data_IF_513004625671
#
_entry.id   IF_513004625671
#
_cell.length_a   1.000
_cell.length_b   1.000
_cell.length_c   1.000
_cell.angle_alpha   90.00
_cell.angle_beta   90.00
_cell.angle_gamma   90.00
#
_symmetry.space_group_name_H-M   'P 1'
#
loop_
_entity.id
_entity.type
_entity.pdbx_description
1 polymer ?
#
# COMPACT_ATOMS: atom_id res chain seq x y z
N UNK A 1 -13.18 4.18 -13.21
CA UNK A 1 -12.48 3.23 -12.77
C UNK A 1 -11.54 3.86 -12.17
N UNK A 2 -10.87 3.64 -10.68
CA UNK A 2 -9.99 3.27 -10.25
C UNK A 2 -8.85 2.92 -10.52
N UNK A 3 -7.56 4.27 -10.97
CA UNK A 3 -6.04 4.57 -11.18
C UNK A 3 -5.30 4.43 -9.65
N UNK A 4 -5.22 2.94 -9.17
CA UNK A 4 -3.79 3.35 -8.24
C UNK A 4 -2.66 3.75 -8.55
N UNK A 5 -2.09 4.69 -7.38
CA UNK A 5 -0.52 5.00 -7.66
C UNK A 5 0.35 4.37 -6.21
N UNK A 6 1.47 4.23 -6.35
CA UNK A 6 2.58 4.19 -5.38
C UNK A 6 3.41 5.28 -5.33
N UNK A 7 3.62 5.77 -4.08
CA UNK A 7 4.75 7.24 -3.75
C UNK A 7 5.05 6.91 -2.30
N UNK A 8 6.08 7.34 -2.48
CA UNK A 8 7.09 7.17 -0.38
C UNK A 8 6.40 8.69 0.14
N UNK A 9 6.03 8.20 1.22
CA UNK A 9 5.58 9.41 2.14
C UNK A 9 6.32 10.62 2.18
N UNK A 10 7.72 10.97 1.91
CA UNK A 10 8.62 11.22 2.28
C UNK A 10 8.37 12.01 1.00
N UNK A 11 7.86 11.92 -0.11
CA UNK A 11 7.89 13.07 -1.33
C UNK A 11 6.57 14.16 -0.91
N UNK A 12 6.42 15.20 -1.92
CA UNK A 12 5.46 16.33 -1.38
C UNK A 12 4.21 15.61 -2.01
N UNK A 13 2.94 16.10 -1.01
CA UNK A 13 1.62 16.29 -1.37
C UNK A 13 1.66 16.68 -3.16
N UNK A 14 0.87 16.02 -3.75
CA UNK A 14 0.34 16.81 -4.82
C UNK A 14 -1.46 16.52 -5.05
N UNK A 15 -1.59 17.52 -6.00
CA UNK A 15 -3.10 16.98 -6.69
C UNK A 15 -3.07 15.87 -7.33
N UNK A 16 -2.41 15.81 -8.42
CA UNK A 16 -2.66 14.20 -9.01
C UNK A 16 -2.24 13.45 -8.08
N UNK A 17 -2.26 13.31 -6.86
CA UNK A 17 -2.28 11.86 -6.30
C UNK A 17 -3.29 11.78 -5.54
N UNK A 18 -4.89 12.59 -5.93
CA UNK A 18 -5.65 12.19 -5.51
C UNK A 18 -6.24 11.89 -3.88
N UNK A 19 -6.56 10.85 -3.77
CA UNK A 19 -7.22 9.62 -2.55
C UNK A 19 -6.02 9.33 -1.47
N UNK A 20 -5.55 9.79 -1.19
CA UNK A 20 -3.85 9.63 -0.21
C UNK A 20 -4.51 8.08 0.96
N UNK A 21 -3.33 7.31 0.24
CA UNK A 21 -4.02 5.87 1.58
C UNK A 21 -2.28 5.72 2.05
N UNK A 22 -1.92 5.95 3.42
CA UNK A 22 -1.27 5.15 4.29
C UNK A 22 -1.22 3.75 4.03
N UNK A 23 -0.15 2.90 3.52
CA UNK A 23 -0.51 1.01 3.52
C UNK A 23 0.61 0.72 3.87
N UNK A 24 1.79 1.19 4.93
CA UNK A 24 2.05 0.62 5.97
C UNK A 24 1.51 0.16 7.58
N UNK A 25 1.85 -0.36 7.80
CA UNK A 25 1.68 -0.93 9.71
C UNK A 25 1.62 -0.29 10.61
N UNK A 26 3.01 1.03 10.18
CA UNK A 26 3.66 1.37 11.61
C UNK A 26 3.67 2.84 10.85
N UNK A 27 3.06 4.00 11.36
CA UNK A 27 3.70 5.05 11.27
C UNK A 27 5.17 5.49 10.74
N UNK A 28 5.03 6.34 9.73
CA UNK A 28 6.56 6.57 9.34
C UNK A 28 7.24 7.69 10.07
N UNK A 29 8.55 7.32 10.66
CA UNK A 29 9.51 8.25 11.07
C UNK A 29 9.53 9.29 10.84
N UNK A 30 9.91 10.14 11.39
CA UNK A 30 9.97 11.64 10.88
C UNK A 30 8.89 12.36 10.46
N UNK A 31 7.70 11.87 10.59
CA UNK A 31 6.75 12.52 9.95
C UNK A 31 5.42 12.72 11.41
N UNK A 32 5.44 13.81 11.27
CA UNK A 32 3.87 14.42 11.89
C UNK A 32 2.69 13.46 11.55
N UNK A 33 1.66 13.71 12.16
CA UNK A 33 0.38 12.94 11.82
C UNK A 33 -0.14 14.02 11.13
N UNK A 34 -0.36 15.47 11.52
CA UNK A 34 -1.07 16.50 10.68
C UNK A 34 0.01 16.71 9.60
N UNK A 35 0.98 16.57 9.23
CA UNK A 35 2.09 17.01 8.12
C UNK A 35 2.23 15.92 7.39
N UNK A 36 1.60 14.74 7.22
CA UNK A 36 1.15 13.55 6.06
C UNK A 36 -0.29 13.86 5.60
N UNK A 37 -0.92 14.58 5.12
CA UNK A 37 -1.98 14.69 4.00
C UNK A 37 -2.45 13.02 4.10
N UNK A 38 -2.96 12.42 4.64
CA UNK A 38 -3.92 11.43 4.59
C UNK A 38 -5.28 11.72 4.76
N UNK A 39 -5.91 10.41 3.39
CA UNK A 39 -7.31 10.62 3.64
C UNK A 39 -7.52 8.96 4.44
N UNK A 40 -6.99 8.47 4.36
CA UNK A 40 -7.38 6.82 4.67
C UNK A 40 -6.03 6.16 5.28
N UNK A 41 -5.70 5.74 6.33
CA UNK A 41 -4.36 4.04 7.39
C UNK A 41 -4.93 2.99 6.56
N UNK A 42 -4.83 2.40 5.98
CA UNK A 42 -5.38 1.33 5.58
C UNK A 42 -4.57 -0.09 6.10
N UNK A 43 -4.40 0.03 7.25
CA UNK A 43 -3.31 -1.09 8.26
C UNK A 43 -3.67 -2.48 7.87
N UNK A 44 -4.90 -2.47 7.02
CA UNK A 44 -5.63 -3.90 7.71
C UNK A 44 -4.96 -4.52 6.11
N UNK A 45 -4.92 -3.73 5.34
CA UNK A 45 -4.52 -4.69 4.18
C UNK A 45 -2.80 -4.63 3.94
N UNK A 46 -2.38 -4.80 4.98
CA UNK A 46 -0.75 -4.30 5.13
C UNK A 46 -0.36 -5.91 5.07
N UNK A 47 1.04 -6.29 5.14
CA UNK A 47 1.65 -7.56 5.23
C UNK A 47 1.26 -8.02 5.89
N UNK A 48 1.39 -9.21 7.09
CA UNK A 48 1.00 -9.38 8.48
C UNK A 48 2.68 -9.36 8.69
N UNK A 49 2.63 -9.43 10.06
CA UNK A 49 4.12 -9.62 10.45
C UNK A 49 5.33 -10.44 10.16
N UNK A 50 4.70 -11.70 10.18
CA UNK A 50 5.58 -13.08 9.92
C UNK A 50 5.99 -12.91 8.21
N UNK A 51 5.17 -12.19 7.29
CA UNK A 51 5.76 -12.47 6.05
C UNK A 51 6.65 -11.29 5.68
N UNK A 52 6.34 -10.28 6.44
CA UNK A 52 7.33 -8.85 6.73
C UNK A 52 8.65 -9.29 6.74
N UNK A 53 8.90 -9.99 7.98
CA UNK A 53 9.62 -10.86 8.65
C UNK A 53 10.55 -11.68 7.92
N UNK A 54 10.41 -12.26 7.37
CA UNK A 54 10.53 -13.51 5.93
C UNK A 54 11.06 -12.30 5.04
N UNK A 55 10.38 -11.51 4.48
CA UNK A 55 11.51 -10.64 3.60
C UNK A 55 12.24 -9.79 4.00
N UNK A 56 12.38 -9.21 5.35
CA UNK A 56 13.23 -8.48 5.63
C UNK A 56 14.24 -7.46 4.65
N UNK A 57 13.30 -6.90 4.02
CA UNK A 57 14.17 -5.77 2.81
C UNK A 57 15.05 -6.52 2.38
N UNK A 58 14.87 -7.95 1.84
CA UNK A 58 16.10 -8.26 0.91
C UNK A 58 15.57 -8.44 -0.30
N UNK A 59 16.35 -8.06 -1.46
CA UNK A 59 15.74 -7.87 -2.56
C UNK A 59 15.50 -9.98 -3.34
N UNK A 60 16.44 -10.21 -2.65
CA UNK A 60 16.50 -11.95 -3.09
C UNK A 60 15.69 -12.92 -2.71
N UNK A 61 14.63 -11.95 -1.32
CA UNK A 61 13.00 -12.37 -0.52
C UNK A 61 12.01 -12.11 -1.29
N UNK A 62 11.82 -11.44 -2.44
CA UNK A 62 11.23 -10.56 -2.41
C UNK A 62 9.86 -11.09 -3.55
N UNK A 63 10.59 -12.69 -4.64
CA UNK A 63 9.41 -13.17 -5.16
C UNK A 63 8.56 -14.14 -4.38
N UNK A 64 8.92 -14.44 -3.43
CA UNK A 64 8.34 -15.65 -2.27
C UNK A 64 7.63 -14.71 -0.96
N UNK A 65 8.19 -13.72 -0.54
CA UNK A 65 7.47 -12.81 -0.13
C UNK A 65 5.98 -11.85 -1.08
N UNK A 66 6.41 -11.67 -2.46
CA UNK A 66 4.83 -11.73 -3.05
C UNK A 66 3.79 -12.70 -2.69
N UNK A 67 4.23 -14.06 -3.31
CA UNK A 67 3.58 -15.41 -3.42
C UNK A 67 2.67 -14.81 -2.10
N UNK A 68 3.19 -15.28 -0.63
CA UNK A 68 2.95 -14.91 0.67
C UNK A 68 2.13 -13.91 0.33
N UNK A 69 2.19 -12.83 0.31
CA UNK A 69 1.51 -11.71 0.49
C UNK A 69 0.24 -11.50 -0.21
N UNK A 70 0.31 -12.02 -1.82
CA UNK A 70 -1.05 -12.16 -2.35
C UNK A 70 -1.70 -13.09 -1.98
N UNK A 71 -1.71 -14.25 -1.46
CA UNK A 71 -2.17 -14.99 -1.14
C UNK A 71 -2.94 -14.90 0.30
N UNK A 72 -2.28 -14.01 1.17
CA UNK A 72 -2.77 -13.14 2.43
C UNK A 72 -4.26 -12.36 1.40
N UNK A 73 -3.82 -11.26 0.77
CA UNK A 73 -4.51 -10.72 0.20
C UNK A 73 -6.11 -11.30 -0.45
N UNK A 74 -5.41 -12.29 -1.28
CA UNK A 74 -7.07 -13.04 -1.33
C UNK A 74 -7.91 -14.11 -0.17
N UNK A 75 -7.28 -13.79 0.97
CA UNK A 75 -7.92 -14.44 2.07
C UNK A 75 -8.49 -13.49 2.94
N UNK A 76 -8.40 -12.29 2.55
CA UNK A 76 -8.80 -10.96 3.54
C UNK A 76 -9.86 -10.02 3.24
N UNK A 77 -10.67 -10.45 4.02
CA UNK A 77 -12.02 -9.38 3.82
C UNK A 77 -11.92 -7.97 3.82
N UNK A 78 -11.06 -7.59 4.45
CA UNK A 78 -10.34 -6.08 4.27
C UNK A 78 -10.68 -5.34 2.87
N UNK A 79 -9.92 -6.06 2.31
CA UNK A 79 -9.65 -5.99 0.73
C UNK A 79 -11.09 -5.69 0.47
N UNK A 80 -11.86 -6.16 0.15
CA UNK A 80 -13.56 -5.60 -0.31
C UNK A 80 -13.82 -4.52 0.71
N UNK A 81 -13.84 -4.43 1.36
CA UNK A 81 -14.27 -2.97 2.46
C UNK A 81 -13.89 -1.98 1.84
N UNK A 82 -12.11 -2.05 1.80
CA UNK A 82 -11.01 -1.39 1.00
C UNK A 82 -11.41 -0.64 -0.36
N UNK A 83 -11.80 -1.55 -1.59
CA UNK A 83 -12.70 -1.37 -2.64
C UNK A 83 -13.38 -0.67 -2.47
N UNK A 84 -14.29 -0.93 -1.95
CA UNK A 84 -15.92 -0.20 -1.65
C UNK A 84 -15.42 1.11 -1.13
N UNK A 85 -14.70 1.69 -0.43
CA UNK A 85 -14.29 2.87 0.45
C UNK A 85 -13.87 3.71 -0.58
N UNK A 86 -12.73 3.46 -1.97
CA UNK A 86 -12.33 3.98 -2.66
C UNK A 86 -13.38 3.80 -4.06
N UNK A 87 -14.21 3.13 -4.36
CA UNK A 87 -14.92 2.55 -5.53
C UNK A 87 -15.16 4.15 -6.27
N UNK A 88 -15.56 5.32 -5.37
CA UNK A 88 -15.62 6.61 -6.79
C UNK A 88 -14.29 7.55 -6.61
N UNK A 89 -13.24 7.02 -5.98
CA UNK A 89 -12.07 8.15 -6.24
C UNK A 89 -11.39 7.98 -7.88
N UNK A 90 -11.31 8.69 -8.27
CA UNK A 90 -10.58 8.40 -9.52
C UNK A 90 -8.94 8.09 -9.30
N UNK A 91 -8.89 8.53 -8.30
CA UNK A 91 -6.96 8.39 -8.58
C UNK A 91 -7.08 7.62 -7.13
N UNK A 92 -6.28 6.58 -6.71
CA UNK A 92 -5.98 6.34 -4.86
C UNK A 92 -4.21 6.21 -5.48
N UNK A 93 -3.47 6.78 -4.06
CA UNK A 93 -2.14 7.00 -4.10
C UNK A 93 -1.88 6.06 -2.56
N UNK A 94 -1.15 5.26 -2.92
CA UNK A 94 -0.81 3.96 -1.60
C UNK A 94 1.06 4.53 -1.31
N UNK A 95 0.67 5.12 -0.35
CA UNK A 95 1.89 5.59 0.49
C UNK A 95 2.75 4.69 1.27
N UNK A 96 3.96 4.71 0.65
CA UNK A 96 4.90 3.68 2.08
C UNK A 96 6.26 4.35 2.21
N UNK A 97 6.51 3.72 3.19
CA UNK A 97 8.09 4.44 3.80
C UNK A 97 9.13 3.95 3.29
N UNK A 98 8.97 2.44 2.74
CA UNK A 98 10.12 1.65 2.41
C UNK A 98 11.35 2.52 1.54
N UNK A 99 12.37 1.98 1.42
CA UNK A 99 13.18 3.08 0.65
C UNK A 99 13.25 2.39 -1.36
N UNK A 100 13.79 1.33 -0.56
CA UNK A 100 13.46 0.64 -2.43
C UNK A 100 12.10 0.76 -2.80
N UNK A 101 12.24 1.62 -4.03
CA UNK A 101 11.04 2.26 -4.68
C UNK A 101 10.60 0.46 -5.87
N UNK A 102 11.26 -0.90 -6.24
CA UNK A 102 11.18 -1.89 -7.02
C UNK A 102 10.71 -2.46 -6.38
N UNK A 103 11.22 -3.16 -5.19
CA UNK A 103 10.94 -4.36 -3.94
C UNK A 103 10.27 -3.67 -3.27
N UNK A 104 8.81 -3.28 -2.61
CA UNK A 104 8.10 -3.18 -1.81
C UNK A 104 6.89 -3.83 -1.82
N UNK A 105 6.14 -3.45 -0.84
CA UNK A 105 4.66 -4.58 -0.46
C UNK A 105 3.78 -3.17 -1.26
N UNK A 106 4.02 -1.96 -1.59
CA UNK A 106 3.26 -1.16 -2.11
C UNK A 106 2.76 -1.21 -3.62
N UNK A 107 3.52 -2.04 -4.29
CA UNK A 107 3.96 -2.51 -5.81
C UNK A 107 2.72 -3.86 -6.24
N UNK A 108 3.14 -4.42 -4.92
CA UNK A 108 2.23 -5.81 -4.99
C UNK A 108 0.98 -5.16 -4.54
N UNK A 109 0.34 -4.66 -3.86
CA UNK A 109 -0.47 -3.74 -3.40
C UNK A 109 -1.45 -3.70 -4.14
N UNK A 110 -0.72 -2.39 -5.15
CA UNK A 110 -1.07 -1.94 -6.55
C UNK A 110 -1.48 -2.53 -7.54
N UNK A 111 -0.85 -3.48 -7.61
CA UNK A 111 -1.32 -4.43 -8.61
C UNK A 111 -2.31 -5.19 -8.53
N UNK A 112 -1.88 -5.60 -7.16
CA UNK A 112 -3.24 -6.60 -6.88
C UNK A 112 -5.32 -6.04 -7.08
N UNK A 113 -4.62 -4.65 -6.61
CA UNK A 113 -6.22 -4.01 -6.22
C UNK A 113 -6.33 -3.37 -7.54
N UNK A 114 -5.18 -2.80 -8.67
CA UNK A 114 -5.73 -2.66 -9.68
C UNK A 114 -6.40 -3.52 -10.73
N UNK A 115 -5.97 -5.07 -10.52
CA UNK A 115 -6.74 -6.39 -11.07
C UNK A 115 -8.29 -6.47 -10.77
N UNK A 116 -8.63 -5.58 -9.32
CA UNK A 116 -9.59 -6.14 -9.21
C UNK A 116 -10.60 -4.43 -9.49
N UNK A 117 -10.11 -3.98 -10.09
CA UNK A 117 -11.34 -2.57 -10.16
C UNK A 117 -11.49 -2.64 -11.89
N UNK A 118 -10.73 -3.26 -12.81
CA UNK A 118 -11.31 -3.10 -14.32
C UNK A 118 -13.01 -2.74 -14.83
#
# INVERSE_FOLDING_TARGET
>A
MTKFKIKRVYESAEEEDGFRVLCDRLWPRGIKKDALELDMWAKDITPSTEIRKLFAHKPENFAHFKELYLAELEQNPAVAEFLKKVKNEPVVTLLYAAKDEHCNHAMILRDFLQSKVR
#
